data_IF_643637376707
#
_entry.id   IF_643637376707
#
_cell.length_a   1.000
_cell.length_b   1.000
_cell.length_c   1.000
_cell.angle_alpha   90.00
_cell.angle_beta   90.00
_cell.angle_gamma   90.00
#
_symmetry.space_group_name_H-M   'P 1'
#
loop_
_entity.id
_entity.type
_entity.pdbx_description
1 polymer ?
#
# COMPACT_ATOMS: atom_id res chain seq x y z
N UNK A 1 -43.61 75.66 -66.84
CA UNK A 1 -42.71 76.37 -65.94
C UNK A 1 -43.10 75.78 -64.61
N UNK A 2 -41.58 74.36 -64.43
CA UNK A 2 -41.04 73.54 -63.36
C UNK A 2 -42.31 72.64 -63.55
N UNK A 3 -42.33 71.22 -63.51
CA UNK A 3 -41.30 70.01 -62.95
C UNK A 3 -41.93 69.60 -61.61
N UNK A 4 -41.71 68.43 -61.60
CA UNK A 4 -41.32 66.75 -60.87
C UNK A 4 -42.72 66.86 -59.54
N UNK A 5 -42.91 65.41 -59.74
CA UNK A 5 -42.21 64.77 -58.41
C UNK A 5 -43.25 63.17 -58.75
N UNK A 6 -41.85 61.59 -59.00
CA UNK A 6 -42.31 60.42 -58.97
C UNK A 6 -43.40 59.73 -57.73
N UNK A 7 -43.63 58.86 -58.26
CA UNK A 7 -43.63 57.33 -57.23
C UNK A 7 -44.56 56.07 -57.79
N UNK A 8 -43.54 54.66 -57.55
CA UNK A 8 -44.08 53.55 -58.11
C UNK A 8 -44.87 52.71 -57.09
N UNK A 9 -45.99 51.61 -57.32
CA UNK A 9 -46.21 50.53 -56.63
C UNK A 9 -47.12 49.74 -57.70
N UNK A 10 -46.63 48.47 -58.18
CA UNK A 10 -47.18 47.42 -58.73
C UNK A 10 -47.31 46.74 -56.86
N UNK A 11 -48.77 45.69 -57.06
CA UNK A 11 -48.97 44.28 -56.57
C UNK A 11 -50.58 44.54 -56.58
N UNK A 12 -50.93 43.16 -57.07
CA UNK A 12 -52.40 42.42 -56.58
C UNK A 12 -52.20 41.46 -57.24
N UNK A 13 -52.28 40.24 -56.83
CA UNK A 13 -52.71 38.67 -56.74
C UNK A 13 -52.16 37.77 -57.40
N UNK A 14 -51.17 36.56 -56.91
CA UNK A 14 -51.28 35.72 -57.05
C UNK A 14 -51.49 34.42 -55.87
N UNK A 15 -52.57 34.37 -55.35
CA UNK A 15 -52.60 33.43 -54.36
C UNK A 15 -53.04 31.93 -55.19
N UNK A 16 -52.25 31.10 -55.30
CA UNK A 16 -52.71 29.51 -55.91
C UNK A 16 -52.37 29.01 -54.24
N UNK A 17 -53.75 28.66 -54.06
CA UNK A 17 -53.51 27.36 -52.99
C UNK A 17 -52.91 26.18 -53.60
N UNK A 18 -51.57 25.79 -52.77
CA UNK A 18 -50.82 24.42 -53.01
C UNK A 18 -50.46 23.73 -51.27
N UNK A 19 -52.18 23.25 -50.73
CA UNK A 19 -52.04 22.53 -49.72
C UNK A 19 -52.17 21.26 -50.00
N UNK A 20 -51.36 19.98 -50.38
CA UNK A 20 -51.14 18.75 -51.29
C UNK A 20 -50.23 18.29 -51.81
N UNK A 21 -49.02 18.66 -51.77
CA UNK A 21 -48.06 17.96 -52.17
C UNK A 21 -46.80 17.15 -51.02
N UNK A 22 -47.00 17.98 -49.34
CA UNK A 22 -46.23 16.97 -48.39
C UNK A 22 -45.90 15.92 -47.95
N UNK A 23 -46.95 14.91 -48.04
CA UNK A 23 -47.14 13.72 -47.35
C UNK A 23 -46.61 12.56 -47.97
N UNK A 24 -46.93 12.93 -49.86
CA UNK A 24 -46.30 11.79 -50.33
C UNK A 24 -44.63 11.44 -51.00
N UNK A 25 -43.49 13.10 -50.53
CA UNK A 25 -42.59 12.86 -50.66
C UNK A 25 -41.79 12.57 -49.47
N UNK A 26 -42.42 12.57 -48.45
CA UNK A 26 -42.00 11.74 -47.07
C UNK A 26 -41.70 11.16 -46.87
N UNK A 27 -43.04 9.62 -47.58
CA UNK A 27 -42.73 8.51 -47.90
C UNK A 27 -41.59 7.67 -48.45
N UNK A 28 -41.04 8.37 -49.82
CA UNK A 28 -40.03 8.05 -50.45
C UNK A 28 -38.59 8.37 -50.07
N UNK A 29 -38.06 9.43 -49.21
CA UNK A 29 -37.35 9.59 -48.19
C UNK A 29 -37.10 8.77 -47.30
N UNK A 30 -38.31 8.28 -46.50
CA UNK A 30 -38.08 7.38 -45.85
C UNK A 30 -37.41 5.76 -46.24
N UNK A 31 -38.25 5.52 -47.20
CA UNK A 31 -37.74 4.14 -47.91
C UNK A 31 -36.94 4.39 -48.73
N UNK A 32 -35.73 5.60 -48.82
CA UNK A 32 -34.27 5.37 -49.55
C UNK A 32 -33.65 5.27 -48.44
N UNK A 33 -33.83 5.64 -47.26
CA UNK A 33 -33.27 5.48 -46.51
C UNK A 33 -33.07 4.21 -45.51
N UNK A 34 -34.28 3.44 -45.38
CA UNK A 34 -34.43 2.13 -44.50
C UNK A 34 -33.65 1.33 -45.91
N UNK A 35 -34.11 1.53 -47.39
CA UNK A 35 -33.40 0.64 -48.08
C UNK A 35 -31.94 0.70 -48.09
N UNK A 36 -31.09 1.80 -47.60
CA UNK A 36 -29.64 2.13 -47.39
C UNK A 36 -29.10 0.88 -46.16
N UNK A 37 -30.21 1.51 -45.44
CA UNK A 37 -30.03 0.73 -43.69
C UNK A 37 -30.10 -0.93 -43.99
N UNK A 38 -31.16 -1.25 -44.95
CA UNK A 38 -31.05 -2.32 -45.23
C UNK A 38 -30.33 -3.63 -46.23
N UNK A 39 -29.37 -2.24 -46.50
CA UNK A 39 -28.19 -2.44 -47.55
C UNK A 39 -26.94 -2.56 -46.72
N UNK A 40 -27.06 -1.94 -45.39
CA UNK A 40 -25.45 -1.67 -44.89
C UNK A 40 -24.93 -0.76 -45.47
N UNK A 41 -25.61 0.34 -46.18
CA UNK A 41 -24.86 1.44 -46.46
C UNK A 41 -24.93 2.41 -45.53
N UNK A 42 -24.03 2.20 -44.64
CA UNK A 42 -24.07 3.26 -43.42
C UNK A 42 -23.73 4.35 -43.42
N UNK A 43 -22.39 4.73 -44.59
CA UNK A 43 -22.19 6.17 -44.80
C UNK A 43 -22.92 6.70 -45.77
N UNK A 44 -23.32 5.80 -46.82
CA UNK A 44 -24.48 7.07 -47.57
C UNK A 44 -25.67 7.16 -47.01
N UNK A 45 -26.30 6.63 -46.27
CA UNK A 45 -27.06 6.81 -45.75
C UNK A 45 -27.24 8.13 -44.72
N UNK A 46 -26.03 8.22 -43.84
CA UNK A 46 -25.19 9.09 -42.88
C UNK A 46 -25.40 10.12 -43.89
N UNK A 47 -24.83 10.47 -45.22
CA UNK A 47 -24.73 11.67 -45.90
C UNK A 47 -26.37 11.96 -46.36
N UNK A 48 -26.75 11.44 -46.81
CA UNK A 48 -28.22 11.57 -47.12
C UNK A 48 -29.34 12.44 -45.97
N UNK A 49 -29.31 11.77 -44.69
CA UNK A 49 -29.99 12.43 -43.71
C UNK A 49 -29.14 13.80 -43.40
N UNK A 50 -28.25 14.28 -43.72
CA UNK A 50 -27.85 15.80 -43.61
C UNK A 50 -28.79 16.70 -44.53
N UNK A 51 -29.05 16.36 -45.56
CA UNK A 51 -29.78 17.16 -46.55
C UNK A 51 -31.63 17.29 -46.18
N UNK A 52 -31.62 18.65 -46.21
CA UNK A 52 -32.86 19.17 -45.59
C UNK A 52 -34.20 18.66 -45.85
N UNK A 53 -34.39 18.16 -46.99
CA UNK A 53 -35.39 17.02 -47.73
C UNK A 53 -35.51 16.13 -46.62
N UNK A 54 -34.72 15.05 -46.22
CA UNK A 54 -34.73 13.93 -45.32
C UNK A 54 -35.19 14.62 -43.94
N UNK A 55 -35.52 15.44 -43.10
CA UNK A 55 -35.35 16.01 -41.69
C UNK A 55 -36.90 16.10 -41.68
N UNK A 56 -37.52 16.13 -42.36
CA UNK A 56 -39.16 15.57 -42.49
C UNK A 56 -39.82 13.89 -42.01
N UNK A 57 -38.99 12.95 -41.83
CA UNK A 57 -38.87 11.76 -41.57
C UNK A 57 -39.43 11.40 -40.22
N UNK A 58 -40.27 10.77 -39.97
CA UNK A 58 -40.71 10.49 -38.80
C UNK A 58 -39.89 9.67 -37.94
N UNK A 59 -39.61 9.71 -36.65
CA UNK A 59 -38.33 9.34 -35.72
C UNK A 59 -36.88 9.98 -36.60
N UNK A 60 -37.05 10.71 -36.92
CA UNK A 60 -35.59 11.57 -37.68
C UNK A 60 -34.52 11.23 -36.69
N UNK A 61 -34.81 12.04 -35.38
CA UNK A 61 -33.31 12.05 -34.58
C UNK A 61 -32.78 10.92 -34.13
N UNK A 62 -33.88 9.21 -34.08
CA UNK A 62 -33.20 8.96 -33.79
C UNK A 62 -32.68 7.61 -34.53
N UNK A 63 -32.98 7.99 -35.86
CA UNK A 63 -32.54 6.94 -37.25
C UNK A 63 -31.24 8.11 -37.20
N UNK A 64 -31.10 8.91 -37.11
CA UNK A 64 -30.21 9.96 -37.74
C UNK A 64 -28.95 9.25 -36.46
N UNK A 65 -29.15 9.33 -35.21
CA UNK A 65 -28.36 8.63 -34.06
C UNK A 65 -27.76 6.91 -34.11
N UNK A 66 -29.14 6.57 -34.95
CA UNK A 66 -28.68 5.17 -34.89
C UNK A 66 -27.84 4.44 -36.30
N UNK A 67 -27.80 5.61 -37.53
CA UNK A 67 -27.06 5.56 -38.92
C UNK A 67 -25.70 5.97 -38.06
N UNK A 68 -25.41 7.01 -37.80
CA UNK A 68 -24.44 7.42 -37.05
C UNK A 68 -23.26 6.51 -36.04
N UNK A 69 -24.16 5.84 -35.15
CA UNK A 69 -23.54 4.78 -34.30
C UNK A 69 -23.38 3.20 -35.15
N UNK A 70 -23.66 2.92 -35.89
CA UNK A 70 -23.58 2.15 -37.16
C UNK A 70 -22.80 1.98 -37.98
N UNK A 71 -22.71 3.15 -38.51
CA UNK A 71 -21.68 3.79 -39.17
C UNK A 71 -20.19 4.22 -38.53
N UNK A 72 -19.90 5.00 -37.62
CA UNK A 72 -18.57 4.62 -36.48
C UNK A 72 -18.73 3.30 -36.27
N UNK A 73 -19.48 1.78 -36.11
CA UNK A 73 -19.04 0.81 -35.97
C UNK A 73 -18.84 -0.13 -36.83
N UNK A 74 -19.19 0.42 -38.19
CA UNK A 74 -18.46 -0.27 -39.44
C UNK A 74 -17.03 -0.06 -39.98
N UNK A 75 -16.62 1.12 -39.59
CA UNK A 75 -15.69 1.99 -39.83
C UNK A 75 -14.59 1.47 -38.98
N UNK A 76 -14.82 1.08 -37.75
CA UNK A 76 -13.86 0.87 -36.59
C UNK A 76 -13.17 -1.04 -36.68
N UNK A 77 -15.25 -1.47 -37.05
CA UNK A 77 -14.56 -2.97 -37.21
C UNK A 77 -13.58 -3.84 -37.88
N UNK A 78 -13.31 -3.11 -39.33
CA UNK A 78 -12.06 -3.25 -39.72
C UNK A 78 -10.95 -2.90 -39.30
N UNK A 79 -10.47 -2.76 -38.34
CA UNK A 79 -9.70 -2.09 -37.55
C UNK A 79 -9.10 -2.88 -36.35
N UNK A 80 -9.91 -3.67 -35.82
CA UNK A 80 -10.51 -4.54 -34.64
C UNK A 80 -10.02 -3.78 -33.23
N UNK A 81 -9.83 -2.43 -33.81
CA UNK A 81 -10.04 -1.19 -32.25
C UNK A 81 -11.72 -0.78 -32.42
N UNK A 82 -12.75 -1.35 -32.24
CA UNK A 82 -13.51 -0.58 -31.90
C UNK A 82 -13.66 0.70 -30.40
N UNK A 83 -13.89 2.14 -30.40
CA UNK A 83 -14.22 2.39 -29.52
C UNK A 83 -15.70 2.43 -28.77
N UNK A 84 -15.92 1.31 -28.57
CA UNK A 84 -16.97 1.03 -27.85
C UNK A 84 -17.82 1.78 -27.18
N UNK A 85 -17.25 3.09 -26.27
CA UNK A 85 -17.92 3.59 -25.36
C UNK A 85 -18.79 4.67 -25.99
N UNK A 86 -18.21 5.11 -26.99
CA UNK A 86 -18.85 6.23 -27.52
C UNK A 86 -20.05 6.06 -28.57
N UNK A 87 -19.89 4.66 -29.03
CA UNK A 87 -20.99 4.12 -30.41
C UNK A 87 -22.48 3.99 -28.95
N UNK A 88 -21.77 3.40 -27.67
CA UNK A 88 -22.94 2.97 -26.81
C UNK A 88 -23.45 3.66 -26.42
N UNK A 89 -22.70 4.88 -26.00
CA UNK A 89 -23.62 6.51 -25.41
C UNK A 89 -24.33 6.66 -26.79
N UNK A 90 -24.05 6.85 -27.89
CA UNK A 90 -25.04 7.05 -29.00
C UNK A 90 -26.17 5.97 -29.58
N UNK A 91 -26.22 5.04 -29.00
CA UNK A 91 -27.43 4.45 -28.82
C UNK A 91 -28.51 4.23 -27.63
N UNK A 92 -27.69 4.62 -26.39
CA UNK A 92 -28.29 4.77 -25.29
C UNK A 92 -29.00 5.76 -25.05
N UNK A 93 -29.09 6.64 -25.92
CA UNK A 93 -29.49 8.38 -25.96
C UNK A 93 -31.11 7.88 -26.93
N UNK A 94 -31.44 6.47 -27.16
CA UNK A 94 -32.50 6.45 -28.27
C UNK A 94 -33.61 5.77 -27.11
N UNK A 95 -34.26 6.05 -26.71
CA UNK A 95 -35.37 5.70 -25.75
C UNK A 95 -36.31 4.66 -26.73
N UNK A 96 -36.32 3.34 -26.45
CA UNK A 96 -36.66 2.17 -27.22
C UNK A 96 -38.28 2.29 -26.81
N UNK A 97 -38.53 2.43 -25.17
CA UNK A 97 -39.97 2.56 -24.84
C UNK A 97 -40.75 3.73 -25.61
N UNK A 98 -40.11 4.67 -26.06
CA UNK A 98 -40.84 5.82 -26.84
C UNK A 98 -40.94 5.81 -28.29
N UNK A 99 -39.79 5.07 -28.49
CA UNK A 99 -39.54 4.67 -30.03
C UNK A 99 -40.19 4.12 -30.66
N UNK A 100 -41.52 3.99 -31.66
CA UNK A 100 -42.34 3.07 -32.14
C UNK A 100 -42.14 3.35 -34.02
N UNK A 101 -40.86 3.54 -34.54
CA UNK A 101 -40.37 3.32 -35.44
C UNK A 101 -40.11 1.71 -36.27
N UNK A 102 -40.00 2.12 -37.50
CA UNK A 102 -39.68 0.57 -37.84
C UNK A 102 -38.48 -0.47 -37.42
N UNK A 103 -37.28 0.55 -37.41
CA UNK A 103 -36.50 0.22 -37.11
C UNK A 103 -35.71 -0.48 -35.41
N UNK A 104 -37.32 -0.40 -35.11
CA UNK A 104 -36.56 -0.67 -33.20
C UNK A 104 -36.39 -2.04 -33.13
N UNK A 105 -36.95 -3.20 -33.73
CA UNK A 105 -36.11 -4.41 -33.47
C UNK A 105 -34.91 -4.26 -33.97
N UNK A 106 -34.25 -3.93 -34.88
CA UNK A 106 -32.76 -4.05 -35.38
C UNK A 106 -32.12 -2.92 -34.60
N UNK A 107 -32.66 -1.56 -33.94
CA UNK A 107 -32.24 -0.96 -32.92
C UNK A 107 -32.00 -1.71 -32.08
N UNK A 108 -32.88 -2.63 -31.10
CA UNK A 108 -32.64 -3.42 -29.78
C UNK A 108 -31.58 -4.60 -30.08
N UNK A 109 -31.65 -5.45 -31.39
CA UNK A 109 -30.73 -6.44 -31.34
C UNK A 109 -29.40 -5.86 -31.47
N UNK A 110 -29.32 -4.50 -32.37
CA UNK A 110 -27.39 -3.71 -32.24
C UNK A 110 -27.31 -3.44 -31.05
N UNK A 111 -27.75 -2.79 -30.12
CA UNK A 111 -27.67 -2.37 -28.51
C UNK A 111 -26.89 -3.96 -28.00
N UNK A 112 -27.64 -4.98 -27.80
CA UNK A 112 -28.04 -6.10 -27.08
C UNK A 112 -26.49 -6.47 -27.70
N UNK A 113 -26.14 -6.66 -29.12
CA UNK A 113 -24.76 -7.45 -29.63
C UNK A 113 -23.68 -6.26 -29.12
N UNK A 114 -24.13 -4.71 -29.59
CA UNK A 114 -22.62 -4.14 -29.16
C UNK A 114 -22.34 -4.24 -27.83
N UNK A 115 -23.03 -4.18 -26.73
CA UNK A 115 -22.64 -4.22 -25.16
C UNK A 115 -22.35 -5.83 -25.23
N UNK A 116 -22.58 -6.75 -25.90
CA UNK A 116 -21.96 -8.33 -25.27
C UNK A 116 -20.48 -8.41 -25.76
N UNK A 117 -20.57 -7.79 -27.51
CA UNK A 117 -19.26 -7.89 -28.02
C UNK A 117 -18.04 -6.42 -27.11
N UNK A 118 -18.52 -5.46 -26.67
CA UNK A 118 -17.91 -4.45 -25.81
C UNK A 118 -17.30 -5.04 -24.25
N UNK A 119 -18.48 -6.11 -23.95
CA UNK A 119 -17.89 -6.68 -22.42
C UNK A 119 -17.00 -7.97 -22.87
N UNK A 120 -17.26 -8.66 -23.63
CA UNK A 120 -16.16 -9.55 -24.01
C UNK A 120 -14.55 -8.85 -24.47
N UNK A 121 -14.48 -7.58 -25.26
CA UNK A 121 -13.54 -7.08 -25.72
C UNK A 121 -12.47 -6.12 -24.39
N UNK A 122 -13.31 -6.09 -23.39
CA UNK A 122 -12.74 -5.50 -22.48
C UNK A 122 -11.89 -6.52 -21.30
N UNK A 123 -12.78 -7.59 -20.74
CA UNK A 123 -12.22 -8.93 -20.44
C UNK A 123 -11.39 -9.62 -20.94
N UNK A 124 -11.11 -9.74 -22.05
CA UNK A 124 -9.71 -9.80 -23.18
C UNK A 124 -8.60 -9.28 -22.44
N UNK A 125 -8.91 -8.18 -22.51
CA UNK A 125 -7.63 -6.52 -22.79
C UNK A 125 -7.48 -6.70 -21.25
N UNK A 126 -8.60 -6.58 -20.05
CA UNK A 126 -7.90 -6.69 -18.93
C UNK A 126 -7.49 -8.01 -18.54
N UNK A 127 -7.79 -9.06 -18.82
CA UNK A 127 -7.12 -10.48 -19.03
C UNK A 127 -5.86 -10.50 -19.23
N UNK A 128 -5.33 -9.84 -20.39
CA UNK A 128 -4.03 -10.33 -20.76
C UNK A 128 -2.94 -9.36 -20.04
N UNK A 129 -3.41 -8.24 -19.63
CA UNK A 129 -2.60 -7.12 -18.54
C UNK A 129 -2.43 -7.68 -17.35
N UNK A 130 -3.06 -8.36 -17.24
CA UNK A 130 -3.52 -8.99 -15.72
C UNK A 130 -2.03 -10.12 -15.84
N UNK A 131 -1.70 -11.13 -16.97
CA UNK A 131 -1.10 -11.84 -17.05
C UNK A 131 0.40 -11.46 -17.16
N UNK A 132 0.55 -10.37 -18.40
CA UNK A 132 2.02 -9.46 -18.33
C UNK A 132 2.52 -9.06 -16.94
N UNK A 133 1.29 -8.70 -16.18
CA UNK A 133 1.86 -8.08 -15.13
C UNK A 133 2.40 -9.89 -13.78
N UNK A 134 1.92 -10.59 -14.20
CA UNK A 134 2.33 -11.24 -13.55
C UNK A 134 3.56 -12.59 -13.96
N UNK A 135 3.67 -12.32 -15.42
CA UNK A 135 5.41 -12.85 -15.28
C UNK A 135 6.14 -11.43 -15.57
N UNK A 136 5.89 -10.78 -15.36
CA UNK A 136 7.52 -9.48 -15.29
C UNK A 136 7.58 -9.33 -13.52
N UNK A 137 6.50 -9.91 -12.66
CA UNK A 137 6.16 -10.02 -11.15
C UNK A 137 7.66 -11.09 -10.91
N UNK A 138 7.08 -12.13 -11.72
CA UNK A 138 7.56 -13.38 -11.26
C UNK A 138 9.30 -13.74 -11.73
N UNK A 139 9.99 -12.62 -13.22
CA UNK A 139 11.37 -12.26 -13.60
C UNK A 139 11.64 -11.29 -12.21
N UNK A 140 10.71 -10.03 -12.20
CA UNK A 140 11.65 -9.53 -10.97
C UNK A 140 12.09 -10.45 -9.52
N UNK A 141 11.01 -11.10 -9.00
CA UNK A 141 11.45 -12.01 -7.93
C UNK A 141 12.64 -12.96 -8.60
N UNK A 142 12.75 -13.71 -9.31
CA UNK A 142 13.96 -14.71 -9.58
C UNK A 142 15.42 -13.71 -9.88
N UNK A 143 15.13 -12.61 -10.01
CA UNK A 143 16.14 -11.27 -10.20
C UNK A 143 16.76 -11.22 -8.81
N UNK A 144 16.28 -10.81 -7.93
CA UNK A 144 16.43 -10.28 -6.54
C UNK A 144 16.70 -11.76 -5.80
N UNK A 145 15.89 -12.87 -6.20
CA UNK A 145 16.39 -14.17 -5.44
C UNK A 145 18.25 -14.24 -5.74
N UNK A 146 18.26 -14.29 -7.06
CA UNK A 146 19.88 -13.97 -7.85
C UNK A 146 20.55 -13.44 -6.53
N UNK A 147 20.29 -12.15 -7.05
CA UNK A 147 21.04 -11.02 -5.95
C UNK A 147 21.23 -11.23 -4.71
N UNK A 148 20.31 -11.57 -4.03
CA UNK A 148 20.13 -11.70 -2.64
C UNK A 148 21.46 -13.14 -2.10
N UNK A 149 21.22 -14.28 -3.12
CA UNK A 149 22.20 -15.16 -2.74
C UNK A 149 23.79 -14.89 -3.15
N UNK A 150 23.73 -13.72 -4.13
CA UNK A 150 25.04 -13.34 -4.57
C UNK A 150 25.60 -12.64 -3.08
N UNK A 151 24.95 -11.59 -2.50
CA UNK A 151 25.40 -10.54 -1.75
C UNK A 151 25.30 -11.63 -0.14
N UNK A 152 24.84 -12.67 0.06
CA UNK A 152 24.76 -13.60 0.70
C UNK A 152 26.13 -14.53 0.78
N UNK A 153 26.69 -14.84 -0.18
CA UNK A 153 27.66 -15.19 -0.95
C UNK A 153 29.17 -14.34 -0.44
N UNK A 154 28.35 -13.18 -1.09
CA UNK A 154 29.95 -12.12 -0.98
C UNK A 154 30.15 -11.94 0.65
N UNK A 155 29.01 -11.93 1.28
CA UNK A 155 29.09 -11.39 2.74
C UNK A 155 29.70 -12.72 3.84
N UNK A 156 29.58 -14.08 3.29
CA UNK A 156 30.13 -15.32 3.85
C UNK A 156 31.99 -15.12 3.12
N UNK A 157 32.13 -15.08 2.34
CA UNK A 157 33.46 -14.81 1.59
C UNK A 157 34.46 -14.04 2.25
N UNK A 158 33.38 -12.43 2.56
CA UNK A 158 34.12 -11.29 2.74
C UNK A 158 34.57 -11.97 4.88
N UNK A 159 33.36 -12.57 5.51
CA UNK A 159 33.26 -12.67 7.07
C UNK A 159 34.47 -13.64 6.99
N UNK A 160 34.58 -14.72 6.19
CA UNK A 160 35.54 -15.61 6.21
C UNK A 160 36.95 -15.18 6.12
N UNK A 161 36.84 -14.48 5.16
CA UNK A 161 38.24 -14.01 4.81
C UNK A 161 39.02 -12.91 6.31
N UNK A 162 37.84 -11.98 6.68
CA UNK A 162 38.32 -11.42 7.83
C UNK A 162 38.74 -12.34 9.10
N UNK A 163 38.14 -13.21 9.60
CA UNK A 163 38.07 -14.08 10.38
C UNK A 163 39.91 -14.58 10.41
N UNK A 164 40.36 -15.20 8.81
CA UNK A 164 41.11 -15.94 8.34
C UNK A 164 42.22 -14.98 9.04
N UNK A 165 41.98 -13.73 8.25
CA UNK A 165 43.42 -12.29 8.83
C UNK A 165 43.38 -11.51 9.85
N UNK A 166 42.02 -12.46 10.91
CA UNK A 166 42.17 -11.82 12.13
C UNK A 166 41.78 -9.97 11.74
N UNK A 167 41.08 -10.28 11.21
CA UNK A 167 41.08 -8.14 10.79
C UNK A 167 39.11 -7.69 11.16
N UNK A 168 39.82 -7.66 12.60
CA UNK A 168 38.31 -7.70 13.78
C UNK A 168 37.36 -6.37 13.60
N UNK A 169 38.09 -5.46 12.69
CA UNK A 169 37.65 -4.19 12.86
C UNK A 169 36.89 -4.51 11.16
N UNK A 170 36.36 -5.18 10.40
CA UNK A 170 36.60 -5.58 9.15
C UNK A 170 34.87 -6.81 10.11
N UNK A 171 35.95 -7.69 10.57
CA UNK A 171 34.37 -8.63 11.48
C UNK A 171 33.14 -7.89 12.03
N UNK A 172 33.73 -6.56 13.14
CA UNK A 172 32.81 -5.95 13.96
C UNK A 172 31.62 -4.73 12.93
N UNK A 173 32.03 -4.58 11.86
CA UNK A 173 31.72 -3.79 10.41
C UNK A 173 30.62 -4.50 9.89
N UNK A 174 31.17 -6.09 9.44
CA UNK A 174 30.53 -6.80 8.63
C UNK A 174 28.79 -6.81 9.84
N UNK A 175 29.26 -7.57 11.48
CA UNK A 175 28.47 -8.15 12.01
C UNK A 175 27.53 -7.06 12.68
N UNK A 176 27.59 -5.77 12.99
CA UNK A 176 26.56 -4.78 13.59
C UNK A 176 25.41 -5.02 12.76
N UNK A 177 25.25 -4.82 11.75
CA UNK A 177 23.70 -4.81 11.13
C UNK A 177 23.40 -6.53 11.09
N UNK A 178 23.88 -7.38 11.26
CA UNK A 178 23.17 -8.70 11.59
C UNK A 178 23.83 -9.39 12.17
N UNK A 179 23.89 -8.89 13.69
CA UNK A 179 23.66 -9.32 15.24
C UNK A 179 22.53 -10.00 15.25
N UNK A 180 21.61 -9.20 14.89
CA UNK A 180 20.11 -9.55 15.14
C UNK A 180 19.39 -10.38 15.04
N UNK A 181 20.11 -10.91 13.43
CA UNK A 181 19.55 -11.74 12.38
C UNK A 181 19.93 -13.20 12.83
N UNK A 182 20.76 -13.93 13.59
CA UNK A 182 21.13 -15.03 14.21
C UNK A 182 22.26 -14.78 15.30
N UNK A 183 22.00 -15.97 16.65
CA UNK A 183 22.80 -15.90 16.96
C UNK A 183 24.52 -16.06 16.90
N UNK A 184 24.83 -17.12 15.62
CA UNK A 184 26.55 -16.99 15.41
C UNK A 184 27.27 -15.57 14.97
N UNK A 185 25.97 -15.02 14.30
CA UNK A 185 26.76 -13.25 13.79
C UNK A 185 26.58 -12.70 15.19
N UNK A 186 25.65 -12.97 16.20
CA UNK A 186 25.89 -12.09 17.75
C UNK A 186 26.95 -12.55 18.45
N UNK A 187 27.69 -14.19 18.67
CA UNK A 187 28.51 -14.47 19.05
C UNK A 187 29.73 -13.78 18.70
N UNK A 188 29.27 -14.18 17.01
CA UNK A 188 31.05 -13.49 16.30
C UNK A 188 31.73 -11.92 16.50
N UNK A 189 30.12 -11.17 16.26
CA UNK A 189 30.45 -10.21 16.93
C UNK A 189 31.06 -9.76 18.36
N UNK A 190 30.72 -10.42 19.22
CA UNK A 190 30.92 -10.12 20.96
C UNK A 190 32.47 -10.45 20.65
N UNK A 191 33.02 -11.64 20.34
CA UNK A 191 33.96 -12.01 20.15
C UNK A 191 35.27 -11.27 19.35
N UNK A 192 34.46 -10.31 18.40
CA UNK A 192 35.54 -9.13 17.25
C UNK A 192 35.69 -8.02 18.32
N UNK A 193 34.62 -7.54 19.01
CA UNK A 193 34.61 -6.67 19.64
C UNK A 193 35.34 -6.52 21.14
N UNK A 194 35.48 -7.92 21.80
CA UNK A 194 36.29 -8.35 22.67
C UNK A 194 37.95 -8.45 22.03
N UNK A 195 38.29 -8.54 20.91
CA UNK A 195 39.94 -8.67 20.26
C UNK A 195 40.13 -7.48 19.55
N UNK A 196 39.16 -6.59 19.34
CA UNK A 196 39.18 -4.71 19.11
C UNK A 196 39.47 -4.37 20.26
N UNK A 197 38.36 -4.74 21.53
CA UNK A 197 39.44 -3.91 23.09
C UNK A 197 40.43 -4.25 23.43
N UNK A 198 40.99 -5.96 23.06
CA UNK A 198 42.44 -6.52 23.42
C UNK A 198 43.70 -5.51 22.93
N UNK A 199 43.59 -5.32 21.77
CA UNK A 199 44.07 -4.50 20.68
C UNK A 199 44.30 -2.90 21.41
N UNK A 200 43.37 -2.53 21.45
CA UNK A 200 43.22 -1.38 22.56
C UNK A 200 43.96 -0.93 23.50
N UNK A 201 44.32 -2.31 24.23
CA UNK A 201 44.59 -2.18 26.02
C UNK A 201 43.44 -2.47 26.50
N UNK A 202 42.25 -2.14 26.12
CA UNK A 202 40.80 -2.33 27.25
C UNK A 202 40.44 -3.36 27.45
N UNK A 203 41.54 -4.17 28.68
CA UNK A 203 41.28 -5.40 29.15
C UNK A 203 40.08 -5.47 29.92
N UNK A 204 39.14 -4.14 30.40
CA UNK A 204 37.90 -4.57 31.49
C UNK A 204 36.95 -4.62 30.03
N UNK A 205 37.08 -4.19 29.11
CA UNK A 205 35.66 -4.22 27.45
C UNK A 205 36.08 -5.13 26.96
N UNK A 206 37.16 -5.95 26.72
CA UNK A 206 37.71 -6.92 26.12
C UNK A 206 36.69 -8.39 27.01
N UNK A 207 37.02 -8.00 28.40
CA UNK A 207 36.63 -9.04 29.56
C UNK A 207 35.01 -9.00 29.06
N UNK A 208 34.31 -7.45 29.91
CA UNK A 208 32.54 -7.44 29.23
C UNK A 208 32.20 -8.34 27.94
N UNK A 209 33.10 -7.86 26.78
CA UNK A 209 32.49 -8.78 25.98
C UNK A 209 32.19 -10.36 25.35
N UNK A 210 33.45 -10.73 26.23
CA UNK A 210 33.54 -11.73 26.27
C UNK A 210 32.76 -12.76 26.82
N UNK A 211 31.89 -11.82 28.25
CA UNK A 211 31.25 -12.40 29.29
C UNK A 211 29.85 -12.39 28.44
N UNK A 212 29.13 -11.97 28.00
CA UNK A 212 28.41 -11.31 27.15
C UNK A 212 28.04 -12.67 25.95
N UNK A 213 29.53 -13.86 25.83
CA UNK A 213 29.13 -14.88 25.01
C UNK A 213 28.88 -16.05 26.38
N UNK A 214 27.40 -16.79 25.78
CA UNK A 214 27.70 -17.87 26.90
C UNK A 214 28.61 -18.93 27.03
N UNK A 215 28.87 -19.80 27.73
CA UNK A 215 29.91 -20.90 27.87
C UNK A 215 28.99 -22.43 27.56
N UNK A 216 27.43 -22.08 27.31
CA UNK A 216 26.96 -22.97 26.45
C UNK A 216 26.82 -22.53 24.98
N UNK A 217 27.34 -21.85 24.76
CA UNK A 217 27.50 -21.61 23.39
C UNK A 217 27.98 -22.80 22.40
N UNK A 218 27.37 -23.35 21.69
CA UNK A 218 27.53 -24.93 20.59
C UNK A 218 27.33 -23.87 18.87
N UNK A 219 27.51 -22.73 18.74
CA UNK A 219 27.01 -22.40 17.60
C UNK A 219 28.63 -22.44 16.45
N UNK A 220 28.17 -22.24 14.84
CA UNK A 220 29.43 -22.17 14.66
C UNK A 220 31.12 -21.93 14.75
N UNK A 221 31.17 -21.06 15.69
CA UNK A 221 32.02 -19.90 15.99
C UNK A 221 32.63 -20.72 17.41
N UNK A 222 31.95 -21.61 18.03
CA UNK A 222 32.22 -22.17 19.39
C UNK A 222 33.76 -22.25 20.42
N UNK A 223 34.04 -23.35 18.69
CA UNK A 223 35.38 -23.77 18.81
C UNK A 223 37.00 -22.66 19.11
N UNK A 224 36.29 -21.75 18.38
CA UNK A 224 37.30 -20.58 18.15
C UNK A 224 37.52 -19.63 19.71
N UNK A 225 35.97 -19.26 19.69
CA UNK A 225 35.64 -18.87 21.31
C UNK A 225 36.12 -19.16 22.26
N UNK A 226 35.39 -20.74 22.25
CA UNK A 226 36.18 -21.33 23.84
C UNK A 226 37.45 -21.32 23.67
N UNK A 227 38.28 -21.35 22.94
CA UNK A 227 39.89 -21.80 22.89
C UNK A 227 40.40 -20.68 23.16
N UNK A 228 39.94 -19.07 22.87
CA UNK A 228 40.28 -18.06 23.34
C UNK A 228 39.82 -18.16 24.98
N UNK A 229 38.66 -17.72 25.55
CA UNK A 229 37.97 -17.52 26.43
C UNK A 229 38.79 -18.75 27.86
N UNK A 230 39.05 -19.95 27.38
CA UNK A 230 40.30 -20.98 28.28
C UNK A 230 41.26 -20.90 28.02
N UNK A 231 41.88 -19.87 26.71
CA UNK A 231 43.70 -19.47 27.28
C UNK A 231 43.21 -17.75 28.33
N UNK A 232 42.10 -17.39 28.76
CA UNK A 232 42.40 -16.34 29.44
C UNK A 232 42.27 -16.60 30.88
N UNK A 233 41.14 -17.65 31.16
CA UNK A 233 40.95 -18.24 32.53
C UNK A 233 40.05 -19.46 32.56
N UNK A 234 39.87 -20.22 33.70
CA UNK A 234 39.13 -21.17 33.42
C UNK A 234 37.36 -21.66 33.44
N UNK A 235 37.32 -22.63 32.90
CA UNK A 235 35.72 -22.52 32.28
C UNK A 235 34.94 -21.84 33.74
N UNK A 236 35.56 -23.16 34.71
CA UNK A 236 34.49 -22.53 36.21
C UNK A 236 34.76 -21.08 36.36
N UNK A 237 35.56 -20.47 36.18
CA UNK A 237 35.77 -18.25 36.48
C UNK A 237 34.31 -18.33 35.61
N UNK A 238 34.31 -18.63 34.40
CA UNK A 238 33.58 -18.53 33.24
C UNK A 238 32.18 -18.20 33.34
N UNK A 239 31.96 -19.61 34.27
CA UNK A 239 30.47 -20.26 34.39
C UNK A 239 29.88 -19.44 36.09
N UNK A 240 31.27 -18.66 36.45
CA UNK A 240 30.93 -18.11 37.81
C UNK A 240 30.19 -16.71 37.72
N UNK A 241 31.28 -15.78 36.49
CA UNK A 241 30.88 -14.50 35.90
C UNK A 241 29.05 -14.66 35.10
N UNK A 242 29.32 -15.74 34.73
CA UNK A 242 27.66 -16.14 33.30
C UNK A 242 26.45 -15.66 34.64
N UNK A 243 26.87 -16.71 35.92
CA UNK A 243 25.58 -16.82 37.05
C UNK A 243 25.46 -15.79 37.19
N UNK A 244 26.44 -14.92 37.67
CA UNK A 244 26.06 -13.56 38.47
C UNK A 244 25.28 -12.74 37.59
N UNK A 245 25.61 -12.58 36.59
CA UNK A 245 25.14 -11.80 35.30
C UNK A 245 23.88 -11.98 34.95
N UNK A 246 23.60 -13.84 34.83
CA UNK A 246 21.90 -14.22 35.04
C UNK A 246 21.24 -13.55 36.06
N UNK A 247 21.75 -13.72 37.33
CA UNK A 247 21.07 -13.24 38.34
C UNK A 247 20.88 -12.17 38.62
N UNK A 248 21.82 -11.10 38.55
CA UNK A 248 21.65 -9.49 38.14
C UNK A 248 20.90 -9.53 37.10
N UNK A 249 20.55 -9.76 35.69
CA UNK A 249 19.89 -9.71 35.04
C UNK A 249 18.27 -10.02 35.58
N UNK A 250 18.02 -11.27 36.12
CA UNK A 250 16.76 -11.25 36.40
C UNK A 250 15.94 -10.58 37.88
N UNK A 251 17.17 -10.22 38.71
CA UNK A 251 16.85 -8.95 39.79
C UNK A 251 16.52 -7.96 38.49
N UNK A 252 16.99 -7.18 37.90
CA UNK A 252 16.59 -6.25 37.62
C UNK A 252 15.35 -6.43 36.67
N UNK A 253 14.81 -7.51 35.41
CA UNK A 253 13.35 -8.06 35.00
C UNK A 253 12.43 -7.80 35.77
N UNK A 254 12.92 -8.66 37.32
CA UNK A 254 11.88 -8.01 38.33
C UNK A 254 11.16 -7.13 38.93
N UNK A 255 12.72 -6.32 39.19
CA UNK A 255 12.29 -5.09 39.60
C UNK A 255 11.54 -4.01 38.72
N UNK A 256 12.00 -4.26 37.33
CA UNK A 256 11.27 -3.29 36.16
C UNK A 256 9.97 -3.70 35.92
N UNK A 257 9.50 -5.09 36.38
CA UNK A 257 8.20 -5.52 36.13
C UNK A 257 7.06 -5.18 36.77
N UNK A 258 7.19 -4.74 38.04
CA UNK A 258 6.90 -4.15 39.86
C UNK A 258 6.23 -2.44 38.99
N UNK A 259 5.21 -2.08 39.56
CA UNK A 259 4.76 -0.51 39.24
C UNK A 259 6.08 0.09 40.43
N UNK A 260 5.99 1.06 39.99
CA UNK A 260 6.73 2.35 41.38
C UNK A 260 5.77 2.59 42.17
N UNK A 261 5.86 2.82 43.40
CA UNK A 261 5.27 3.78 44.51
C UNK A 261 4.35 5.03 43.65
N UNK A 262 3.26 5.07 44.05
CA UNK A 262 1.96 5.55 44.13
C UNK A 262 1.29 6.45 45.21
N UNK A 263 0.85 7.57 44.92
CA UNK A 263 -0.06 7.81 46.36
C UNK A 263 -1.42 6.96 46.58
N UNK A 264 -1.51 6.59 47.68
CA UNK A 264 -3.02 5.99 48.24
C UNK A 264 -2.48 4.50 48.06
N UNK A 265 -1.42 4.14 48.10
CA UNK A 265 -0.57 2.72 48.05
C UNK A 265 -0.45 2.51 49.61
N UNK A 266 -0.76 1.09 49.96
CA UNK A 266 -0.27 0.51 51.50
C UNK A 266 1.16 0.70 51.74
N UNK A 267 1.61 0.80 52.62
CA UNK A 267 3.18 0.24 53.26
C UNK A 267 3.27 -1.44 52.74
N UNK A 268 2.31 -2.24 52.56
CA UNK A 268 2.83 -3.29 51.97
C UNK A 268 3.08 -3.02 50.34
N UNK A 269 2.16 -2.75 49.74
CA UNK A 269 2.16 -2.24 48.13
C UNK A 269 3.28 -1.65 47.93
N UNK A 270 3.92 -0.48 48.65
CA UNK A 270 5.20 0.68 48.53
C UNK A 270 6.55 -1.01 49.00
N UNK A 271 6.55 -2.00 49.35
CA UNK A 271 7.74 -2.64 49.57
C UNK A 271 7.41 -3.62 48.49
N UNK A 272 6.42 -4.03 47.76
CA UNK A 272 6.19 -5.15 46.68
C UNK A 272 6.47 -4.09 45.11
N UNK A 273 6.23 -2.65 45.39
CA UNK A 273 6.49 -2.36 44.40
C UNK A 273 7.95 -2.22 43.73
N UNK A 274 8.36 -1.51 42.63
CA UNK A 274 9.54 -1.33 41.76
C UNK A 274 10.94 -0.62 43.02
N UNK A 275 10.67 -0.07 43.86
CA UNK A 275 11.22 0.76 44.80
C UNK A 275 11.49 -0.61 46.14
N UNK A 276 11.05 -1.68 45.99
CA UNK A 276 11.14 -2.81 47.00
C UNK A 276 10.93 -1.45 48.59
N UNK A 277 12.10 -2.05 49.45
CA UNK A 277 12.13 -1.98 50.67
C UNK A 277 13.01 -0.25 51.09
N UNK A 278 12.26 0.74 52.21
CA UNK A 278 13.49 1.69 52.27
C UNK A 278 14.72 1.12 52.98
N UNK A 279 15.45 1.79 52.71
CA UNK A 279 17.01 1.80 53.67
C UNK A 279 16.72 2.00 54.98
N UNK A 280 15.84 2.85 55.30
CA UNK A 280 15.51 3.98 56.26
C UNK A 280 14.17 4.40 56.40
N UNK A 281 13.35 3.72 57.94
CA UNK A 281 11.76 4.46 57.86
C UNK A 281 12.14 5.30 59.31
N UNK A 282 11.74 6.42 59.18
CA UNK A 282 11.69 7.06 60.65
C UNK A 282 10.20 7.51 61.00
N UNK A 283 9.61 7.02 61.81
CA UNK A 283 8.17 6.90 62.54
C UNK A 283 8.28 8.01 63.25
N UNK A 284 6.87 8.60 63.62
CA UNK A 284 5.93 9.36 64.42
C UNK A 284 5.02 9.20 64.62
N UNK A 285 4.52 8.54 66.24
CA UNK A 285 3.33 8.60 66.59
C UNK A 285 2.66 9.36 67.62
N UNK A 286 1.29 10.03 66.98
CA UNK A 286 0.56 10.95 67.55
C UNK A 286 -0.90 10.28 68.49
N UNK A 287 -1.57 10.88 69.19
CA UNK A 287 -2.78 10.39 69.72
C UNK A 287 -3.54 10.23 68.64
N UNK A 288 -3.47 11.17 67.49
CA UNK A 288 -4.61 11.10 66.29
C UNK A 288 -4.12 10.02 65.29
N UNK A 289 -2.91 9.55 64.82
CA UNK A 289 -2.27 8.85 64.33
C UNK A 289 -1.01 8.11 64.57
N UNK A 290 -0.29 7.63 63.37
CA UNK A 290 1.05 7.35 62.49
C UNK A 290 1.37 7.93 61.66
N UNK A 291 2.38 8.70 61.49
CA UNK A 291 3.46 9.31 60.40
C UNK A 291 4.72 8.71 60.02
N UNK A 292 5.10 8.15 58.85
CA UNK A 292 6.06 7.45 58.56
C UNK A 292 6.78 8.70 57.45
N UNK A 293 8.04 8.40 57.31
CA UNK A 293 8.57 8.58 56.49
C UNK A 293 10.06 7.87 56.47
N UNK A 294 9.55 6.97 54.92
CA UNK A 294 10.26 6.38 53.87
C UNK A 294 11.34 6.32 53.19
N UNK A 295 12.82 6.72 53.49
CA UNK A 295 13.85 6.89 52.42
C UNK A 295 14.45 5.50 52.20
N UNK A 296 14.99 6.52 50.72
CA UNK A 296 15.73 5.65 49.76
C UNK A 296 16.89 6.00 49.20
N UNK A 297 17.89 5.34 48.25
CA UNK A 297 18.83 5.65 47.46
C UNK A 297 18.25 7.22 46.48
N UNK A 298 19.18 7.86 45.96
CA UNK A 298 18.89 8.80 45.14
C UNK A 298 18.15 9.81 45.43
N UNK A 299 18.34 9.98 47.19
CA UNK A 299 17.20 11.22 47.32
C UNK A 299 15.86 11.47 47.13
N UNK A 300 15.23 9.63 47.07
CA UNK A 300 13.71 9.68 46.96
C UNK A 300 13.45 9.11 48.70
N UNK A 301 12.22 10.10 48.68
CA UNK A 301 11.38 9.71 49.48
C UNK A 301 9.76 9.02 49.92
N UNK A 302 9.29 8.47 50.59
CA UNK A 302 7.78 7.88 50.49
C UNK A 302 7.29 8.52 52.44
N UNK A 303 5.72 9.17 51.89
CA UNK A 303 5.72 9.76 52.89
C UNK A 303 4.27 8.65 53.90
N UNK A 304 4.00 8.54 54.56
CA UNK A 304 2.54 7.39 54.93
C UNK A 304 2.01 8.25 55.94
N UNK A 305 0.33 8.10 55.85
CA UNK A 305 -0.33 8.45 57.49
C UNK A 305 -1.54 7.44 57.16
N UNK A 306 -1.32 6.74 59.05
CA UNK A 306 -1.42 5.54 59.01
C UNK A 306 -1.70 4.36 58.52
N UNK A 307 -0.26 4.10 57.63
CA UNK A 307 0.19 3.04 56.66
C UNK A 307 -0.26 3.74 55.24
N UNK A 308 -0.88 4.18 54.65
CA UNK A 308 -1.09 5.17 53.70
C UNK A 308 -0.15 5.89 52.78
N UNK A 309 0.41 5.85 52.01
CA UNK A 309 1.43 6.86 51.36
C UNK A 309 0.44 8.12 51.10
N UNK A 310 1.01 9.24 50.89
CA UNK A 310 0.09 10.34 51.33
C UNK A 310 1.18 11.14 50.11
N UNK A 311 2.50 11.21 50.34
CA UNK A 311 3.70 11.93 48.84
C UNK A 311 4.69 10.96 49.03
N UNK A 312 5.22 11.14 47.60
CA UNK A 312 6.16 10.56 47.14
C UNK A 312 7.34 11.76 46.44
N UNK A 313 8.46 11.60 46.66
CA UNK A 313 9.45 12.81 46.48
C UNK A 313 10.72 12.17 46.31
N UNK A 314 10.86 12.83 44.49
CA UNK A 314 11.74 11.87 44.43
C UNK A 314 12.77 13.19 42.89
#
# INVERSE_FOLDING_TARGET
>A
MKRSITVILSLICLFIFVVGCNNTQSIGEKETILSLISSGKWEEAKMNLVKQEFKGIENYNEIVTYVDARNDYENEKGSGKIAYEPIVIKMNSIDLNTYNGELKDEISEFKENLIKEKTAYYEAFYAKKSEEGKEKQKDLDKLKKKEDERRQKKFNDDLTGALTNKDYEKLSLLLVFKMKDDIDSEMLYYFAESQLSREAGDSQMMMHYLELIPITYEGKYADLISKEKFGIQSKEKWLEAERERIINEGKWEEIMSKVPPAIGMTASEVRDSSWGGPDKINKTTYEFGVHEQWVYSDYRYVYLEGGIVTTIQE
#
